data_IF_654987429531
#
_entry.id   IF_654987429531
#
_cell.length_a   1.000
_cell.length_b   1.000
_cell.length_c   1.000
_cell.angle_alpha   90.00
_cell.angle_beta   90.00
_cell.angle_gamma   90.00
#
_symmetry.space_group_name_H-M   'P 1'
#
loop_
_entity.id
_entity.type
_entity.pdbx_description
1 polymer ?
#
# COMPACT_ATOMS: atom_id res chain seq x y z
N UNK A 1 15.63 13.65 -4.74
CA UNK A 1 14.55 13.94 -5.63
C UNK A 1 13.40 13.37 -4.21
N UNK A 2 12.65 14.00 -3.80
CA UNK A 2 11.37 13.66 -3.04
C UNK A 2 10.85 12.58 -3.32
N UNK A 3 10.93 11.45 -2.94
CA UNK A 3 9.97 10.26 -3.63
C UNK A 3 8.79 10.24 -3.15
N UNK A 4 7.96 11.29 -3.27
CA UNK A 4 6.68 11.11 -3.12
C UNK A 4 5.33 10.27 -2.75
N UNK A 5 5.91 9.35 -4.38
CA UNK A 5 5.01 8.25 -4.29
C UNK A 5 5.27 7.14 -3.42
N UNK A 6 6.61 6.76 -2.93
CA UNK A 6 6.46 5.86 -2.16
C UNK A 6 6.64 6.11 -0.88
N UNK A 7 6.46 7.34 -0.29
CA UNK A 7 5.91 7.83 1.01
C UNK A 7 4.32 7.39 1.52
N UNK A 8 3.60 8.30 0.10
CA UNK A 8 2.30 8.15 0.43
C UNK A 8 1.56 6.56 -0.11
N UNK A 9 1.96 5.78 -0.75
CA UNK A 9 2.02 4.29 -0.67
C UNK A 9 2.48 3.52 0.92
N UNK A 10 3.24 4.04 1.41
CA UNK A 10 3.76 3.24 2.91
C UNK A 10 2.34 3.82 3.42
N UNK A 11 1.99 5.32 4.00
CA UNK A 11 1.01 5.41 4.22
C UNK A 11 -0.69 4.98 4.12
N UNK A 12 -0.97 4.72 2.48
CA UNK A 12 -1.68 3.98 1.92
C UNK A 12 -1.89 2.64 2.89
N UNK A 13 -1.00 2.17 2.68
CA UNK A 13 -0.75 0.56 3.17
C UNK A 13 -0.77 0.32 4.68
N UNK A 14 -0.09 1.66 5.57
CA UNK A 14 -0.44 1.37 7.13
C UNK A 14 -1.94 1.35 7.32
N UNK A 15 -2.52 2.59 6.78
CA UNK A 15 -3.87 2.84 6.72
C UNK A 15 -4.92 1.93 6.51
N UNK A 16 -4.51 1.02 5.83
CA UNK A 16 -5.32 -0.15 5.24
C UNK A 16 -4.97 -1.53 6.69
N UNK A 17 -3.42 -1.41 6.86
CA UNK A 17 -3.33 -2.51 8.02
C UNK A 17 -4.36 -1.91 9.60
N UNK A 18 -4.97 -0.67 9.01
CA UNK A 18 -5.14 0.19 10.40
C UNK A 18 -4.26 0.75 11.74
N UNK A 19 -3.28 0.49 11.23
CA UNK A 19 -2.18 0.81 12.42
C UNK A 19 -2.08 2.50 12.34
N UNK A 20 -1.75 3.02 13.53
CA UNK A 20 -1.20 4.74 14.01
C UNK A 20 0.39 4.09 13.31
N UNK A 21 1.03 5.35 12.85
CA UNK A 21 2.42 5.96 13.02
C UNK A 21 3.03 5.44 13.89
N UNK A 22 2.65 5.66 14.63
CA UNK A 22 2.98 5.32 16.65
C UNK A 22 3.40 3.60 16.48
N UNK A 23 1.94 2.75 16.15
CA UNK A 23 2.01 1.64 16.19
C UNK A 23 2.69 0.74 15.42
N UNK A 24 3.30 1.25 13.95
CA UNK A 24 3.83 1.09 12.89
C UNK A 24 5.48 1.14 13.69
N UNK A 25 5.89 2.04 13.85
CA UNK A 25 7.23 2.83 14.23
C UNK A 25 7.60 0.91 15.28
N UNK A 26 6.87 0.99 16.16
CA UNK A 26 7.21 0.17 17.65
C UNK A 26 6.93 -1.30 16.80
N UNK A 27 6.14 -1.34 15.65
CA UNK A 27 6.13 -3.02 15.36
C UNK A 27 7.57 -2.91 14.49
N UNK A 28 7.71 -2.19 13.44
CA UNK A 28 9.19 -2.26 12.72
C UNK A 28 10.45 -1.72 13.49
N UNK A 29 10.32 -1.29 14.45
CA UNK A 29 11.90 -0.87 15.09
C UNK A 29 12.27 0.21 14.95
N UNK A 30 11.45 1.06 14.87
CA UNK A 30 11.14 2.75 14.65
C UNK A 30 10.78 3.67 15.39
N UNK A 31 10.78 4.65 15.24
CA UNK A 31 10.40 5.78 16.10
C UNK A 31 8.85 6.16 14.96
N UNK A 32 8.21 6.87 16.06
CA UNK A 32 7.25 7.49 14.83
C UNK A 32 7.69 8.40 14.78
N UNK A 33 8.31 9.37 14.71
CA UNK A 33 8.78 10.44 13.74
C UNK A 33 9.20 10.25 12.95
N UNK A 34 10.35 8.92 12.95
CA UNK A 34 10.39 8.10 11.28
C UNK A 34 9.48 7.61 10.39
N UNK A 35 8.59 6.95 10.99
CA UNK A 35 7.69 6.61 10.16
C UNK A 35 6.96 7.56 9.14
N UNK A 36 6.66 9.05 10.09
CA UNK A 36 6.13 10.22 9.53
C UNK A 36 7.17 10.77 8.46
N UNK A 37 8.40 10.85 8.63
CA UNK A 37 9.41 11.72 7.57
C UNK A 37 9.51 10.78 6.19
N UNK A 38 9.21 9.04 6.41
CA UNK A 38 9.26 8.21 5.26
C UNK A 38 7.71 8.75 4.29
N UNK A 39 6.64 8.54 5.25
CA UNK A 39 5.17 8.57 4.37
C UNK A 39 5.54 10.53 4.29
N UNK A 40 5.78 11.05 4.73
CA UNK A 40 6.40 12.43 4.00
C UNK A 40 7.17 12.72 2.54
N UNK A 41 7.80 11.83 2.24
CA UNK A 41 9.24 11.74 1.89
C UNK A 41 10.15 12.52 2.23
N UNK A 42 10.57 12.52 3.07
CA UNK A 42 11.26 13.98 4.04
C UNK A 42 12.70 12.71 4.61
N UNK A 43 12.94 11.96 4.02
CA UNK A 43 13.52 11.17 4.26
C UNK A 43 13.26 9.36 3.37
N UNK A 44 14.20 9.10 2.50
CA UNK A 44 14.19 7.95 2.14
C UNK A 44 14.59 6.56 2.60
N UNK A 45 13.44 5.70 2.83
CA UNK A 45 13.71 4.45 3.74
C UNK A 45 15.08 3.78 3.00
N UNK A 46 15.55 2.92 3.45
CA UNK A 46 16.79 2.05 3.22
C UNK A 46 16.17 0.62 2.74
N UNK A 47 16.49 -0.09 2.18
CA UNK A 47 15.80 -1.25 1.83
C UNK A 47 15.31 -2.54 2.86
N UNK A 48 16.61 -2.26 3.94
CA UNK A 48 16.13 -2.68 5.26
C UNK A 48 14.84 -2.28 5.80
N UNK A 49 14.84 -1.28 5.74
CA UNK A 49 13.61 -0.73 6.37
C UNK A 49 12.20 -0.72 5.82
N UNK A 50 11.94 -0.87 4.45
CA UNK A 50 11.21 -1.35 3.26
C UNK A 50 10.54 -2.66 3.96
N UNK A 51 11.86 -4.06 4.07
CA UNK A 51 11.46 -4.90 4.31
C UNK A 51 11.11 -5.24 5.86
N UNK A 52 11.16 -4.71 6.74
CA UNK A 52 10.25 -4.32 7.76
C UNK A 52 9.27 -3.95 8.09
N UNK A 53 8.82 -2.62 7.17
CA UNK A 53 7.64 -2.50 7.05
C UNK A 53 6.71 -3.42 6.14
N UNK A 54 7.33 -4.06 5.28
CA UNK A 54 6.28 -4.97 4.80
C UNK A 54 5.91 -6.24 5.83
N UNK A 55 6.54 -6.84 6.27
CA UNK A 55 6.15 -7.65 7.52
C UNK A 55 4.98 -7.23 8.25
N UNK A 56 5.29 -6.03 8.92
CA UNK A 56 4.63 -5.18 9.88
C UNK A 56 3.25 -4.96 9.32
N UNK A 57 3.17 -4.76 7.82
CA UNK A 57 2.02 -4.09 6.87
C UNK A 57 1.43 -5.55 6.16
N UNK A 58 1.92 -6.62 6.18
CA UNK A 58 0.94 -7.70 5.45
C UNK A 58 1.40 -7.89 4.17
N UNK A 59 2.39 -7.10 3.42
CA UNK A 59 2.69 -7.21 2.31
C UNK A 59 4.16 -7.42 1.90
N UNK A 60 4.24 -7.23 0.55
CA UNK A 60 5.43 -7.44 -0.21
C UNK A 60 6.43 -5.83 -0.68
N UNK A 61 7.53 -5.96 -0.55
CA UNK A 61 8.33 -4.91 -1.16
C UNK A 61 8.09 -3.95 -2.54
N UNK A 62 7.45 -5.62 -2.99
CA UNK A 62 6.90 -4.68 -4.32
C UNK A 62 5.63 -3.52 -4.59
N UNK A 63 5.16 -3.95 -3.61
CA UNK A 63 3.74 -2.95 -3.32
C UNK A 63 4.09 -1.70 -2.85
N UNK A 64 5.04 -1.27 -2.13
CA UNK A 64 5.63 -0.10 -2.13
C UNK A 64 5.69 0.71 -3.82
N UNK A 65 6.27 -0.20 -4.26
CA UNK A 65 6.22 0.82 -5.81
C UNK A 65 5.50 0.49 -6.98
N UNK A 66 4.22 0.06 -6.71
CA UNK A 66 3.46 -0.32 -7.64
C UNK A 66 2.61 1.57 -7.64
N UNK A 67 2.91 2.03 -9.27
CA UNK A 67 2.37 3.17 -9.63
C UNK A 67 1.26 2.48 -10.26
N UNK A 68 0.32 3.46 -10.61
CA UNK A 68 -1.16 3.19 -11.32
C UNK A 68 -1.28 4.51 -12.01
N UNK A 69 -0.18 4.74 -12.86
CA UNK A 69 0.37 5.89 -13.71
C UNK A 69 -1.19 6.01 -14.59
N UNK A 70 -1.88 5.19 -15.19
CA UNK A 70 -3.33 5.26 -16.26
C UNK A 70 -4.01 3.87 -15.36
N UNK A 71 -5.36 4.40 -16.45
CA UNK A 71 -6.00 2.72 -16.28
C UNK A 71 -5.65 1.40 -16.73
N UNK A 72 -4.35 1.71 -17.99
CA UNK A 72 -3.92 0.12 -18.33
C UNK A 72 -3.09 -0.44 -17.25
N UNK A 73 -2.50 0.44 -16.37
CA UNK A 73 -1.56 -0.15 -15.32
C UNK A 73 -2.52 -0.86 -14.25
N UNK A 74 -3.77 -0.66 -13.60
CA UNK A 74 -5.03 -0.72 -13.52
C UNK A 74 -5.34 -1.89 -13.48
N UNK A 75 -5.71 -2.02 -15.15
CA UNK A 75 -6.12 -3.09 -15.38
C UNK A 75 -4.92 -4.69 -15.72
N UNK A 76 -4.18 -4.24 -16.18
CA UNK A 76 -2.76 -4.95 -15.84
C UNK A 76 -2.58 -5.97 -14.50
N UNK A 77 -2.56 -4.33 -13.54
CA UNK A 77 -2.45 -5.35 -12.24
C UNK A 77 -3.87 -6.10 -11.88
N UNK A 78 -5.13 -5.46 -12.03
CA UNK A 78 -5.46 -6.49 -11.11
C UNK A 78 -5.97 -7.94 -12.00
N UNK A 79 -6.18 -8.25 -13.48
CA UNK A 79 -5.44 -9.69 -13.93
C UNK A 79 -5.16 -10.00 -13.73
N UNK A 80 -3.39 -9.96 -13.07
CA UNK A 80 -2.88 -10.37 -12.28
C UNK A 80 -3.25 -11.26 -11.39
N UNK A 81 -3.54 -10.27 -10.22
CA UNK A 81 -4.38 -10.43 -9.40
C UNK A 81 -5.98 -10.92 -9.17
N UNK A 82 -6.19 -11.37 -10.18
CA UNK A 82 -6.92 -12.05 -10.19
C UNK A 82 -7.06 -13.18 -10.72
N UNK A 83 -5.91 -13.69 -11.05
CA UNK A 83 -5.60 -15.33 -11.66
C UNK A 83 -5.11 -16.07 -10.07
N UNK A 84 -5.05 -15.59 -8.93
CA UNK A 84 -4.70 -16.42 -7.87
C UNK A 84 -6.02 -15.61 -6.69
N UNK A 85 -6.86 -15.20 -7.03
CA UNK A 85 -7.53 -15.11 -6.03
C UNK A 85 -8.54 -16.01 -6.01
N UNK A 86 -9.39 -15.81 -4.62
CA UNK A 86 -9.96 -17.07 -4.12
C UNK A 86 -11.37 -16.60 -4.58
N UNK A 87 -12.60 -17.37 -4.59
CA UNK A 87 -14.01 -17.33 -4.60
C UNK A 87 -14.46 -16.77 -3.45
N UNK A 88 -13.94 -15.67 -2.31
CA UNK A 88 -14.48 -15.08 -1.68
C UNK A 88 -14.20 -13.42 -2.16
N UNK A 89 -12.33 -13.22 -2.51
CA UNK A 89 -12.09 -11.85 -3.40
C UNK A 89 -12.51 -11.41 -4.51
N UNK A 90 -12.83 -12.86 -5.21
CA UNK A 90 -13.62 -12.75 -6.73
C UNK A 90 -15.04 -11.96 -6.74
N UNK A 91 -15.66 -12.60 -5.17
CA UNK A 91 -17.06 -12.11 -5.08
C UNK A 91 -16.92 -10.42 -4.50
N UNK A 92 -16.47 -10.22 -3.60
CA UNK A 92 -15.68 -9.01 -3.12
C UNK A 92 -15.22 -7.65 -4.32
N UNK A 93 -14.94 -8.23 -5.25
CA UNK A 93 -14.31 -7.19 -6.28
C UNK A 93 -15.66 -6.96 -7.20
N UNK A 94 -16.18 -8.20 -7.60
CA UNK A 94 -17.36 -8.17 -8.57
C UNK A 94 -18.74 -7.23 -7.61
N UNK A 95 -18.82 -7.04 -6.44
CA UNK A 95 -19.79 -6.04 -6.49
C UNK A 95 -18.96 -4.93 -5.84
N UNK A 96 -18.01 -4.99 -5.83
CA UNK A 96 -17.29 -3.37 -5.78
C UNK A 96 -17.56 -2.49 -6.97
N UNK A 97 -17.00 -3.72 -8.48
CA UNK A 97 -17.50 -2.91 -9.86
C UNK A 97 -18.56 -2.72 -10.35
N UNK A 98 -19.93 -3.60 -9.59
CA UNK A 98 -21.33 -3.89 -10.16
C UNK A 98 -21.97 -2.60 -9.59
N UNK A 99 -21.61 -2.31 -8.76
CA UNK A 99 -21.93 -1.47 -7.76
C UNK A 99 -22.57 -0.14 -8.81
N UNK A 100 -23.89 0.58 -9.28
CA UNK A 100 -23.91 1.51 -10.12
C UNK A 100 -23.15 2.77 -9.11
N UNK A 101 -22.48 3.36 -9.81
CA UNK A 101 -22.39 4.66 -9.31
C UNK A 101 -22.96 5.80 -8.90
N UNK A 102 -23.17 5.90 -7.69
CA UNK A 102 -24.09 7.17 -6.89
C UNK A 102 -23.81 8.14 -8.24
N UNK A 103 -24.92 8.69 -9.03
CA UNK A 103 -24.44 9.50 -10.30
C UNK A 103 -24.57 10.98 -8.51
N UNK A 104 -23.55 11.56 -8.34
CA UNK A 104 -23.27 12.96 -7.91
C UNK A 104 -23.72 14.37 -9.05
#
# INVERSE_FOLDING_TARGET
MKNLQLGQTIKRLRAAAGLSQSELGLRAGFDPNTISRFELGTVTPSVDALYRLAIELECTVRDFFVDFDDDTDKRAYLFNAICNADSEELNRLVVLVSTPAKKT
#
